data_IF_771138280532
#
_entry.id   IF_771138280532
#
_cell.length_a   1.000
_cell.length_b   1.000
_cell.length_c   1.000
_cell.angle_alpha   90.00
_cell.angle_beta   90.00
_cell.angle_gamma   90.00
#
_symmetry.space_group_name_H-M   'P 1'
#
loop_
_entity.id
_entity.type
_entity.pdbx_description
1 polymer ?
#
# COMPACT_ATOMS: atom_id res chain seq x y z
N UNK A 1 14.71 -15.43 -1.67
CA UNK A 1 14.37 -14.43 -1.54
C UNK A 1 12.98 -14.38 -0.20
N UNK A 2 11.80 -14.70 -1.44
CA UNK A 2 9.77 -14.62 -0.55
C UNK A 2 9.99 -15.51 0.48
N UNK A 3 10.91 -16.73 0.21
CA UNK A 3 9.95 -17.45 0.98
C UNK A 3 10.80 -17.43 2.40
N UNK A 4 12.65 -17.23 2.45
CA UNK A 4 13.07 -16.44 3.16
C UNK A 4 11.79 -15.23 4.40
N UNK A 5 11.69 -14.13 3.34
CA UNK A 5 10.84 -13.35 4.17
C UNK A 5 9.30 -13.83 4.86
N UNK A 6 9.11 -14.70 4.32
CA UNK A 6 7.87 -15.36 4.74
C UNK A 6 8.13 -16.43 6.08
N UNK A 7 8.83 -16.79 5.73
CA UNK A 7 9.60 -17.63 7.61
C UNK A 7 9.65 -16.80 8.18
N UNK A 8 10.57 -15.67 7.64
CA UNK A 8 10.49 -14.34 9.11
C UNK A 8 9.32 -13.91 9.54
N UNK A 9 8.35 -13.71 8.61
CA UNK A 9 7.16 -13.11 8.78
C UNK A 9 6.18 -13.88 10.29
N UNK A 10 6.44 -15.33 9.68
CA UNK A 10 5.64 -16.36 10.86
C UNK A 10 6.51 -16.79 12.29
N UNK A 11 8.08 -16.00 11.97
CA UNK A 11 8.72 -16.44 13.31
C UNK A 11 8.16 -15.18 14.09
N UNK A 12 7.93 -13.95 13.19
CA UNK A 12 7.85 -12.80 14.46
C UNK A 12 6.57 -12.52 14.78
N UNK A 13 5.12 -13.46 13.88
CA UNK A 13 3.86 -13.28 14.17
C UNK A 13 3.65 -14.91 13.80
N UNK A 14 4.00 -15.88 14.98
CA UNK A 14 3.62 -17.40 15.25
C UNK A 14 1.61 -17.78 15.16
N UNK A 15 1.53 -16.54 15.10
CA UNK A 15 -0.31 -16.68 15.30
C UNK A 15 -0.85 -15.99 14.00
N UNK A 16 0.13 -15.96 13.29
CA UNK A 16 -0.77 -15.45 11.47
C UNK A 16 -1.30 -14.16 11.51
N UNK A 17 -1.24 -13.63 12.62
CA UNK A 17 -1.95 -12.72 12.65
C UNK A 17 -1.08 -11.32 12.18
N UNK A 18 -1.14 -10.82 11.11
CA UNK A 18 -0.18 -9.44 10.48
C UNK A 18 -1.01 -8.46 10.94
N UNK A 19 -0.87 -7.50 11.78
CA UNK A 19 -1.05 -6.53 12.10
C UNK A 19 -1.30 -6.46 13.72
N UNK A 20 -1.61 -4.91 14.12
CA UNK A 20 -1.45 -4.33 15.27
C UNK A 20 -2.91 -4.66 16.09
N UNK A 21 -3.23 -4.72 17.12
CA UNK A 21 -4.78 -5.05 17.93
C UNK A 21 -5.51 -3.57 17.79
N UNK A 22 -4.44 -2.84 17.62
CA UNK A 22 -5.48 -1.40 17.65
C UNK A 22 -5.49 -0.85 16.89
N UNK A 23 -5.17 -0.05 15.83
CA UNK A 23 -5.15 0.89 14.41
C UNK A 23 -5.60 -0.62 13.20
N UNK A 24 -4.74 -1.20 13.08
CA UNK A 24 -4.95 -2.36 12.07
C UNK A 24 -6.39 -3.04 12.28
N UNK A 25 -6.56 -3.69 13.58
CA UNK A 25 -7.97 -4.51 13.17
C UNK A 25 -9.26 -3.43 13.39
N UNK A 26 -8.73 -2.17 14.32
CA UNK A 26 -10.11 -1.54 14.53
C UNK A 26 -10.21 -0.42 13.43
N UNK A 27 -9.50 -0.38 12.43
CA UNK A 27 -9.51 0.74 11.15
C UNK A 27 -9.40 -0.12 10.41
N UNK A 28 -8.18 -0.47 10.56
CA UNK A 28 -7.52 -0.42 8.39
C UNK A 28 -8.10 -1.68 7.75
N UNK A 29 -8.91 -2.52 8.89
CA UNK A 29 -9.55 -4.00 8.36
C UNK A 29 -10.74 -3.51 7.66
N UNK A 30 -11.50 -2.66 8.87
CA UNK A 30 -12.99 -2.48 8.93
C UNK A 30 -13.74 -1.24 7.63
N UNK A 31 -12.53 -0.21 7.78
CA UNK A 31 -13.04 1.19 6.76
C UNK A 31 -13.19 0.28 5.51
N UNK A 32 -12.02 -0.09 4.80
CA UNK A 32 -12.07 -0.93 3.68
C UNK A 32 -13.10 -2.07 3.04
N UNK A 33 -13.34 -2.71 4.34
CA UNK A 33 -14.25 -3.67 4.09
C UNK A 33 -15.91 -3.01 4.24
N UNK A 34 -16.19 -2.03 4.71
CA UNK A 34 -17.00 -1.27 4.28
C UNK A 34 -17.11 -0.99 3.48
N UNK A 35 -16.44 0.00 2.57
CA UNK A 35 -17.02 0.38 1.51
C UNK A 35 -16.89 -1.11 0.60
N UNK A 36 -16.39 -1.57 0.22
CA UNK A 36 -16.14 -2.98 -0.49
C UNK A 36 -17.60 -3.44 -0.34
N UNK A 37 -18.15 -3.46 0.84
CA UNK A 37 -19.34 -4.07 1.59
C UNK A 37 -21.01 -3.01 0.79
N UNK A 38 -20.23 -1.88 0.81
CA UNK A 38 -21.29 -0.78 0.88
C UNK A 38 -21.67 -0.79 -0.98
N UNK A 39 -20.14 -0.88 -1.76
CA UNK A 39 -20.28 -1.34 -3.30
C UNK A 39 -21.20 -2.24 -3.71
N UNK A 40 -20.84 -3.28 -3.16
CA UNK A 40 -22.27 -4.61 -3.69
C UNK A 40 -23.30 -4.06 -3.00
N UNK A 41 -23.96 -3.38 -2.54
CA UNK A 41 -25.02 -3.18 -1.69
C UNK A 41 -25.80 -2.36 -2.90
N UNK A 42 -24.97 -1.56 -3.17
CA UNK A 42 -25.50 0.26 -3.96
C UNK A 42 -25.04 0.07 -5.03
N UNK A 43 -23.92 -0.21 -5.63
CA UNK A 43 -23.39 -0.08 -7.11
C UNK A 43 -22.97 1.08 -7.16
N UNK A 44 -22.55 1.65 -6.13
CA UNK A 44 -21.99 3.01 -6.33
C UNK A 44 -20.38 2.91 -5.64
N UNK A 45 -19.04 2.88 -6.47
CA UNK A 45 -18.00 3.40 -6.12
C UNK A 45 -17.48 3.78 -5.28
N UNK A 46 -18.20 5.09 -5.27
CA UNK A 46 -18.04 6.06 -4.07
C UNK A 46 -19.38 6.83 -3.68
N UNK A 47 -19.73 6.28 -2.70
CA UNK A 47 -21.19 6.75 -2.02
C UNK A 47 -20.76 7.60 -1.01
N UNK A 48 -21.84 8.80 -1.09
CA UNK A 48 -21.58 9.88 -0.32
C UNK A 48 -21.85 9.89 1.01
N UNK A 49 -22.22 9.08 1.52
CA UNK A 49 -23.16 8.92 2.64
C UNK A 49 -22.92 7.68 3.61
N UNK A 50 -22.07 7.44 4.77
CA UNK A 50 -21.98 6.25 5.30
C UNK A 50 -22.94 5.80 6.78
N UNK A 51 -24.05 5.65 6.51
CA UNK A 51 -25.07 5.35 7.28
C UNK A 51 -24.77 4.83 8.63
N UNK A 52 -23.63 3.62 8.71
CA UNK A 52 -23.44 2.82 9.89
C UNK A 52 -22.18 3.72 10.41
N UNK A 53 -21.67 4.46 9.81
CA UNK A 53 -20.23 5.06 10.80
C UNK A 53 -20.76 6.30 11.50
N UNK A 54 -20.72 6.42 12.68
CA UNK A 54 -20.84 7.48 13.61
C UNK A 54 -22.12 8.59 13.23
N UNK A 55 -23.30 7.33 13.42
CA UNK A 55 -24.58 7.72 13.71
C UNK A 55 -25.04 7.96 11.99
N UNK A 56 -23.99 8.50 11.25
CA UNK A 56 -24.39 8.50 9.63
C UNK A 56 -23.45 9.97 9.58
N UNK A 57 -22.50 9.63 8.53
CA UNK A 57 -21.25 10.94 8.29
C UNK A 57 -20.59 10.84 6.63
N UNK A 58 -20.35 11.73 6.14
CA UNK A 58 -19.83 11.88 5.20
C UNK A 58 -18.94 10.96 4.60
N UNK A 59 -19.03 10.10 3.77
CA UNK A 59 -17.96 8.91 3.91
C UNK A 59 -16.43 9.22 3.31
N UNK A 60 -16.27 10.41 2.41
CA UNK A 60 -15.22 10.91 2.14
C UNK A 60 -14.31 11.48 3.11
N UNK A 61 -14.97 11.90 4.46
CA UNK A 61 -13.93 11.74 5.56
C UNK A 61 -13.08 10.72 5.96
N UNK A 62 -13.31 9.74 5.57
CA UNK A 62 -12.73 8.40 5.96
C UNK A 62 -11.75 8.29 4.88
N UNK A 63 -11.32 9.48 3.72
CA UNK A 63 -10.32 8.80 2.15
C UNK A 63 -9.17 8.50 3.05
N UNK A 64 -8.58 8.89 4.47
CA UNK A 64 -7.41 8.56 4.64
C UNK A 64 -7.33 6.57 4.92
N UNK A 65 -8.34 6.17 4.98
CA UNK A 65 -8.53 4.93 5.65
C UNK A 65 -8.72 3.82 4.23
N UNK A 66 -8.46 4.95 2.79
CA UNK A 66 -8.36 4.23 2.16
C UNK A 66 -8.98 3.94 1.12
N UNK A 67 -10.25 4.84 1.01
CA UNK A 67 -11.59 4.95 0.11
C UNK A 67 -10.98 5.09 -1.74
N UNK A 68 -9.92 5.92 -1.70
CA UNK A 68 -9.62 5.73 -3.19
C UNK A 68 -8.41 5.07 -3.18
N UNK A 69 -7.89 4.28 -2.03
CA UNK A 69 -6.74 3.58 -2.02
C UNK A 69 -6.87 2.03 -3.69
N UNK A 70 -5.59 2.42 -4.24
CA UNK A 70 -6.00 1.56 -5.60
C UNK A 70 -5.77 0.39 -5.41
N UNK A 71 -5.28 -0.07 -4.44
CA UNK A 71 -5.28 -1.47 -3.68
C UNK A 71 -6.23 -2.42 -3.18
N UNK A 72 -7.01 -1.12 -2.87
CA UNK A 72 -8.10 -1.93 -1.66
C UNK A 72 -9.31 -1.72 -2.94
N UNK A 73 -9.11 -0.96 -4.11
CA UNK A 73 -10.55 -1.10 -5.65
C UNK A 73 -10.04 -1.82 -5.99
N UNK A 74 -9.04 -2.96 -5.95
CA UNK A 74 -8.26 -4.07 -6.82
C UNK A 74 -9.00 -4.98 -5.36
N UNK A 75 -9.28 -5.10 -4.55
CA UNK A 75 -10.05 -6.06 -3.75
C UNK A 75 -11.55 -6.16 -3.97
N UNK A 76 -12.20 -5.44 -4.67
CA UNK A 76 -13.61 -5.53 -5.11
C UNK A 76 -13.61 -6.26 -6.62
N UNK A 77 -12.64 -6.76 -6.92
CA UNK A 77 -12.73 -8.00 -8.17
C UNK A 77 -12.81 -9.21 -7.63
N UNK A 78 -12.68 -9.51 -6.35
CA UNK A 78 -12.26 -10.33 -5.18
C UNK A 78 -13.53 -10.70 -4.05
N UNK A 79 -14.84 -10.95 -4.74
CA UNK A 79 -15.90 -10.72 -4.03
C UNK A 79 -15.91 -11.48 -2.62
N UNK A 80 -15.20 -12.72 -2.94
CA UNK A 80 -15.22 -13.96 -2.32
C UNK A 80 -14.14 -14.00 -1.08
N UNK A 81 -13.02 -13.52 -1.24
CA UNK A 81 -11.97 -13.16 -0.33
C UNK A 81 -12.37 -12.28 1.09
N UNK A 82 -12.14 -12.81 1.94
CA UNK A 82 -12.47 -11.80 3.25
C UNK A 82 -11.55 -10.77 3.01
N UNK A 83 -11.92 -9.31 3.45
CA UNK A 83 -11.13 -8.42 3.67
C UNK A 83 -9.41 -8.20 3.93
N UNK A 84 -9.59 -8.70 5.62
CA UNK A 84 -9.08 -9.16 6.14
C UNK A 84 -7.52 -9.72 6.03
N UNK A 85 -7.98 -11.35 5.04
CA UNK A 85 -6.92 -11.91 4.60
C UNK A 85 -6.15 -11.28 3.18
N UNK A 86 -7.34 -10.42 2.46
CA UNK A 86 -6.64 -9.86 0.99
C UNK A 86 -5.75 -8.87 1.72
N UNK A 87 -6.02 -7.83 2.48
CA UNK A 87 -5.17 -7.11 3.17
C UNK A 87 -3.61 -7.10 3.79
N UNK A 88 -3.93 -8.86 4.41
CA UNK A 88 -2.49 -9.52 5.10
C UNK A 88 -1.88 -9.47 4.01
N UNK A 89 -2.21 -10.82 2.49
CA UNK A 89 -1.53 -11.13 1.55
C UNK A 89 -1.34 -9.96 0.99
N UNK A 90 -1.82 -8.64 0.81
CA UNK A 90 -1.31 -7.55 -0.28
C UNK A 90 -0.18 -6.90 0.61
N UNK A 91 -0.46 -6.85 1.59
CA UNK A 91 0.48 -5.86 2.60
C UNK A 91 1.82 -6.55 2.41
N UNK A 92 2.19 -8.06 2.98
CA UNK A 92 3.11 -8.97 2.38
C UNK A 92 3.57 -8.71 1.11
N UNK A 93 3.06 -8.74 -0.11
CA UNK A 93 3.37 -8.61 -1.22
C UNK A 93 3.90 -7.22 -1.72
N UNK A 94 3.04 -6.05 -1.29
CA UNK A 94 3.51 -4.86 -1.03
C UNK A 94 5.00 -4.38 -0.84
N UNK A 95 4.93 -5.33 0.63
CA UNK A 95 6.25 -4.85 1.22
C UNK A 95 7.30 -5.48 0.23
N UNK A 96 7.35 -7.02 0.18
CA UNK A 96 8.63 -7.59 -0.86
C UNK A 96 8.41 -7.29 -2.13
N UNK A 97 7.21 -6.54 -2.89
CA UNK A 97 7.53 -6.03 -4.54
C UNK A 97 8.60 -4.63 -4.31
N UNK A 98 8.10 -3.80 -3.16
CA UNK A 98 8.87 -2.84 -2.81
C UNK A 98 10.32 -2.79 -2.68
N UNK A 99 10.88 -3.52 -2.05
CA UNK A 99 12.13 -4.21 -1.96
C UNK A 99 13.06 -4.18 -2.95
N UNK A 100 12.09 -5.02 -3.78
CA UNK A 100 12.63 -5.81 -5.56
C UNK A 100 12.99 -4.28 -6.66
N UNK A 101 11.72 -3.60 -6.06
CA UNK A 101 11.87 -1.99 -6.80
C UNK A 101 12.67 -1.28 -6.25
N UNK A 102 13.02 -1.18 -5.43
CA UNK A 102 14.19 -0.78 -4.53
C UNK A 102 15.27 -1.31 -4.87
N UNK A 103 15.96 -2.86 -5.40
CA UNK A 103 16.67 -3.07 -5.97
C UNK A 103 17.09 -2.93 -7.59
N UNK A 104 15.98 -2.75 -8.08
CA UNK A 104 16.28 -2.43 -9.37
C UNK A 104 16.06 -0.86 -9.50
N UNK A 105 15.97 -0.15 -8.80
CA UNK A 105 15.90 1.29 -8.99
C UNK A 105 17.40 1.87 -8.89
N UNK A 106 17.89 0.90 -7.33
CA UNK A 106 19.68 0.78 -7.00
C UNK A 106 20.41 0.45 -7.94
N UNK A 107 19.97 -0.73 -8.95
CA UNK A 107 20.77 -1.49 -9.89
C UNK A 107 21.05 -0.55 -10.89
N UNK A 108 20.32 0.78 -11.45
CA UNK A 108 20.26 1.73 -12.64
C UNK A 108 21.42 2.15 -12.57
N UNK A 109 22.39 2.80 -10.97
CA UNK A 109 23.30 3.15 -10.63
C UNK A 109 24.48 2.75 -9.79
N UNK A 110 23.87 1.55 -9.09
CA UNK A 110 25.21 0.41 -8.51
C UNK A 110 25.41 -0.69 -9.24
N UNK A 111 26.75 -1.35 -8.44
CA UNK A 111 26.70 -2.37 -9.23
C UNK A 111 25.61 -3.71 -8.28
N UNK A 112 25.73 -4.74 -8.75
CA UNK A 112 24.24 -6.03 -8.79
C UNK A 112 24.38 -6.30 -6.54
N UNK A 113 26.04 -6.08 -6.36
CA UNK A 113 26.20 -6.68 -5.10
C UNK A 113 25.79 -5.62 -4.14
N UNK A 114 26.19 -4.09 -4.41
CA UNK A 114 25.90 -3.27 -3.94
C UNK A 114 23.98 -2.42 -3.91
N UNK A 115 23.68 -3.01 -5.08
CA UNK A 115 22.36 -2.70 -4.78
C UNK A 115 21.40 -3.90 -4.31
N UNK A 116 21.72 -5.31 -4.10
CA UNK A 116 21.10 -6.42 -3.64
C UNK A 116 21.29 -5.67 -2.02
N UNK A 117 22.34 -5.40 -1.49
CA UNK A 117 22.52 -5.32 -0.25
C UNK A 117 21.75 -3.81 0.17
N UNK A 118 21.38 -2.68 -0.63
CA UNK A 118 20.04 -1.82 -0.85
C UNK A 118 18.90 -1.88 -0.36
N UNK A 119 18.44 -3.15 -1.19
CA UNK A 119 17.03 -3.88 -1.26
C UNK A 119 17.22 -4.62 -0.04
N UNK A 120 17.83 -4.94 0.50
CA UNK A 120 18.15 -5.90 1.47
C UNK A 120 18.01 -5.32 2.99
N UNK A 121 18.82 -4.09 2.78
CA UNK A 121 18.49 -3.43 4.12
C UNK A 121 17.35 -1.76 4.30
N UNK A 122 16.81 -1.70 3.08
CA UNK A 122 15.28 -1.21 3.03
C UNK A 122 14.44 -2.04 2.93
N UNK A 123 14.44 -3.25 3.18
CA UNK A 123 13.27 -4.55 3.71
C UNK A 123 13.72 -4.63 4.94
N UNK A 124 14.51 -4.50 5.75
CA UNK A 124 14.72 -4.46 7.17
C UNK A 124 15.42 -3.12 8.15
N UNK A 125 14.66 -2.16 7.30
CA UNK A 125 14.49 -0.82 7.71
C UNK A 125 13.61 -0.72 8.68
N UNK A 126 13.99 -0.25 9.71
CA UNK A 126 13.02 0.31 11.07
C UNK A 126 11.52 0.90 10.33
N UNK A 127 11.42 1.90 10.00
CA UNK A 127 9.93 2.33 9.28
C UNK A 127 9.25 0.86 9.13
N UNK A 128 10.04 0.62 7.68
CA UNK A 128 9.17 -0.36 7.14
C UNK A 128 8.35 -2.03 8.30
N UNK A 129 9.86 -1.95 8.66
CA UNK A 129 9.26 -3.18 10.38
C UNK A 129 8.15 -2.51 10.86
N UNK A 130 8.53 -1.20 11.66
CA UNK A 130 7.48 -0.89 12.41
C UNK A 130 5.62 -0.28 11.85
N UNK A 131 5.89 -0.19 10.88
CA UNK A 131 4.58 0.97 10.31
C UNK A 131 4.11 -0.10 9.36
N UNK A 132 4.80 -1.25 9.01
CA UNK A 132 4.50 -2.74 8.29
C UNK A 132 2.99 -3.17 8.85
N UNK A 133 3.39 -3.19 9.76
CA UNK A 133 2.18 -4.64 10.64
C UNK A 133 1.34 -3.03 11.07
N UNK A 134 1.49 -1.94 11.41
CA UNK A 134 0.92 -1.05 12.63
C UNK A 134 -0.55 -0.30 11.87
N UNK A 135 -0.20 0.18 10.52
CA UNK A 135 -0.39 1.32 9.63
C UNK A 135 -0.60 0.92 7.88
N UNK A 136 -1.19 0.22 7.53
CA UNK A 136 -1.15 -0.30 6.20
C UNK A 136 -1.13 0.56 5.51
N UNK A 137 -1.17 1.60 5.56
CA UNK A 137 -1.29 2.99 4.77
C UNK A 137 -0.23 3.37 4.15
N UNK A 138 0.99 2.99 5.10
CA UNK A 138 2.19 3.89 5.56
C UNK A 138 3.14 2.27 4.15
N UNK A 139 2.22 1.49 3.69
CA UNK A 139 2.90 0.56 3.19
C UNK A 139 2.10 0.73 1.10
N UNK A 140 1.03 0.78 1.35
CA UNK A 140 0.46 0.54 0.19
C UNK A 140 0.98 1.74 -0.78
N UNK A 141 1.65 2.70 -0.64
CA UNK A 141 1.77 3.92 -1.47
C UNK A 141 3.50 3.48 -1.88
N UNK A 142 4.06 2.59 -1.47
CA UNK A 142 5.63 2.32 -1.35
C UNK A 142 5.93 2.00 -3.09
N UNK A 143 5.49 0.81 -3.57
CA UNK A 143 5.37 0.66 -5.54
C UNK A 143 5.09 1.61 -6.06
N UNK A 144 4.49 2.51 -5.65
CA UNK A 144 3.96 3.65 -6.44
C UNK A 144 5.00 4.91 -6.21
N UNK A 145 5.61 5.23 -5.53
CA UNK A 145 6.76 5.85 -4.96
C UNK A 145 7.81 5.38 -5.83
N UNK A 146 8.14 4.15 -5.90
CA UNK A 146 9.41 3.76 -6.66
C UNK A 146 8.86 3.33 -8.33
N UNK A 147 7.41 3.78 -8.44
CA UNK A 147 7.20 4.10 -9.97
C UNK A 147 7.85 5.25 -10.28
N UNK A 148 6.93 6.12 -9.69
CA UNK A 148 6.81 7.52 -9.69
C UNK A 148 8.70 8.26 -10.13
N UNK A 149 9.42 7.64 -9.17
CA UNK A 149 10.84 7.50 -9.18
C UNK A 149 11.27 6.91 -10.59
N UNK A 150 11.02 6.30 -11.12
CA UNK A 150 11.28 5.34 -12.48
C UNK A 150 10.77 6.63 -13.55
N UNK A 151 9.80 7.13 -13.12
CA UNK A 151 8.88 8.11 -14.26
C UNK A 151 9.88 9.21 -14.23
N UNK A 152 10.52 9.69 -13.01
CA UNK A 152 11.10 10.85 -13.25
C UNK A 152 12.29 10.77 -13.82
N UNK A 153 12.79 9.73 -13.73
CA UNK A 153 14.20 9.51 -14.38
C UNK A 153 13.88 9.36 -15.94
N UNK A 154 13.14 9.17 -16.06
CA UNK A 154 12.90 8.77 -17.39
C UNK A 154 12.31 10.51 -17.98
N UNK A 155 11.75 11.19 -17.16
CA UNK A 155 11.10 12.48 -17.85
C UNK A 155 12.70 13.25 -17.79
N UNK A 156 13.69 13.03 -17.05
CA UNK A 156 14.66 13.64 -17.08
C UNK A 156 15.33 13.45 -18.23
N UNK A 157 15.67 12.41 -18.52
CA UNK A 157 16.10 11.27 -20.05
C UNK A 157 15.94 12.54 -21.21
N UNK A 158 14.56 11.82 -21.05
CA UNK A 158 13.29 12.35 -22.61
C UNK A 158 13.25 13.88 -22.36
N UNK A 159 13.42 15.08 -21.30
CA UNK A 159 12.82 15.94 -20.74
C UNK A 159 11.13 16.23 -21.03
N UNK A 160 10.79 14.96 -21.11
CA UNK A 160 9.05 15.48 -21.28
C UNK A 160 7.95 14.91 -20.11
N UNK A 161 7.28 15.57 -20.05
CA UNK A 161 6.55 14.91 -18.53
C UNK A 161 5.95 13.49 -19.19
N UNK A 162 5.71 12.47 -18.31
CA UNK A 162 5.14 11.32 -18.09
C UNK A 162 3.84 11.25 -17.54
N UNK A 163 2.96 10.86 -18.76
CA UNK A 163 1.79 9.97 -18.39
C UNK A 163 2.08 9.22 -17.19
N UNK A 164 2.96 8.33 -17.14
CA UNK A 164 3.19 7.36 -15.54
C UNK A 164 3.73 7.92 -14.66
N UNK A 165 4.36 9.09 -14.74
CA UNK A 165 4.55 9.59 -13.70
C UNK A 165 2.68 10.40 -13.03
N UNK A 166 2.25 10.83 -13.63
CA UNK A 166 0.90 11.43 -13.17
C UNK A 166 0.12 10.31 -12.87
N UNK A 167 -0.29 9.00 -13.82
CA UNK A 167 -0.46 8.20 -12.93
C UNK A 167 0.06 7.71 -11.62
N UNK A 168 1.32 7.24 -11.63
CA UNK A 168 2.14 7.11 -10.33
C UNK A 168 1.43 8.20 -9.17
N UNK A 169 1.51 9.28 -9.57
CA UNK A 169 1.47 10.39 -8.50
C UNK A 169 -0.35 10.44 -8.03
N UNK A 170 -1.00 10.17 -8.77
CA UNK A 170 -2.47 9.64 -8.46
C UNK A 170 -2.58 8.52 -7.89
N UNK A 171 -1.73 7.48 -7.75
CA UNK A 171 -2.07 6.56 -6.79
C UNK A 171 -1.43 7.01 -5.81
N UNK A 172 -0.49 7.25 -5.67
CA UNK A 172 0.13 8.23 -4.39
C UNK A 172 -0.82 8.68 -3.50
N UNK A 173 -1.48 9.58 -4.35
CA UNK A 173 -2.54 10.48 -3.20
C UNK A 173 -3.73 9.79 -2.81
N UNK A 174 -4.22 8.84 -3.75
CA UNK A 174 -5.17 7.54 -3.42
C UNK A 174 -4.58 6.92 -2.21
N UNK A 175 -3.45 6.31 -2.20
CA UNK A 175 -2.87 6.03 -0.86
C UNK A 175 -2.66 6.50 0.37
N UNK A 176 -2.55 8.34 0.36
CA UNK A 176 -2.72 8.96 1.68
C UNK A 176 -2.41 10.14 0.93
N UNK A 177 -3.44 10.58 1.33
CA UNK A 177 -2.92 12.46 1.48
C UNK A 177 -1.42 12.49 2.14
N UNK A 178 -1.43 12.63 3.41
CA UNK A 178 0.08 12.87 3.96
C UNK A 178 1.42 11.98 3.61
N UNK A 179 0.89 11.24 2.57
CA UNK A 179 2.31 10.61 2.17
C UNK A 179 2.74 11.16 0.76
N UNK A 180 1.30 11.49 -0.02
CA UNK A 180 1.69 12.48 -1.08
C UNK A 180 2.42 13.57 -0.66
N UNK A 181 2.05 14.27 0.26
CA UNK A 181 2.74 15.81 0.35
C UNK A 181 4.54 15.05 0.84
N UNK A 182 4.15 14.10 2.10
CA UNK A 182 6.12 13.92 1.95
C UNK A 182 6.71 13.04 1.22
N UNK A 183 6.07 12.70 -0.31
CA UNK A 183 6.88 12.53 -1.41
C UNK A 183 7.06 13.37 -2.55
N UNK A 184 6.87 14.81 -2.22
CA UNK A 184 7.13 15.72 -3.33
C UNK A 184 7.60 16.65 -2.43
#
# INVERSE_FOLDING_TARGET
CLTIFLCLLWVIHPDLIFGSTMDWNNQHIIFPDYFRSRFYQTGQLFPNFASAIGAGQNIYEFTYYGLFNPIFLLSYLLPFVPMMDYIQCSSILLIWGSGMLCYWFCRQHFSERIAFVCGFLYLFSAPLIYHGHRHLMFMNYLPFLFWALFAVRRCQQHQRVSVSLILASICILGCSFFFAVGSF
#
